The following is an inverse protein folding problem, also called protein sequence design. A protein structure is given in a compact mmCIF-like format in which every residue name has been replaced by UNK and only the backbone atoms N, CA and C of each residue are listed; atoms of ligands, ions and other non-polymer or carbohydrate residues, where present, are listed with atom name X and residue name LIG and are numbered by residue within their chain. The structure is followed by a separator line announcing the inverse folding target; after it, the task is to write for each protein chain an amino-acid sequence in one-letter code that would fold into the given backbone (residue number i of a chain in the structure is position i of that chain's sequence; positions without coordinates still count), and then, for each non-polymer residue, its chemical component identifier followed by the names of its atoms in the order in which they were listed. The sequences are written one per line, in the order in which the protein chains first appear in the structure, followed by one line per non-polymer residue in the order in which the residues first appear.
data_IF_101743298461
#
_entry.id   IF_101743298461
#
_cell.length_a   1.000
_cell.length_b   1.000
_cell.length_c   1.000
_cell.angle_alpha   90.00
_cell.angle_beta   90.00
_cell.angle_gamma   90.00
#
_symmetry.space_group_name_H-M   'P 1'
#
loop_
_entity.id
_entity.type
_entity.pdbx_description
1 polymer ?
#
# COMPACT_ATOMS: atom_id res chain seq x y z
N UNK A 1 9.73 29.01 0.10
CA UNK A 1 8.63 28.02 -0.29
C UNK A 1 8.07 28.32 1.15
N UNK A 2 6.99 27.78 1.73
CA UNK A 2 6.65 27.55 2.52
C UNK A 2 6.84 25.75 2.52
N UNK A 3 7.22 24.72 3.58
CA UNK A 3 7.91 23.42 3.48
C UNK A 3 6.23 22.85 2.94
N UNK A 4 5.93 21.81 2.56
CA UNK A 4 4.53 20.97 1.81
C UNK A 4 4.98 20.51 3.38
N UNK A 5 3.01 20.44 3.74
CA UNK A 5 1.95 19.91 4.87
C UNK A 5 2.93 18.07 4.64
N UNK A 6 3.52 17.73 5.90
CA UNK A 6 3.46 16.49 5.90
C UNK A 6 2.19 15.64 6.52
N UNK A 7 1.35 14.94 5.85
CA UNK A 7 -0.27 14.10 6.07
C UNK A 7 0.20 13.51 7.50
N UNK A 8 -0.37 13.81 7.36
CA UNK A 8 -1.45 13.62 9.00
C UNK A 8 -1.98 12.14 9.64
N UNK A 9 -2.05 11.22 10.66
CA UNK A 9 -2.99 9.98 10.56
C UNK A 9 -4.36 10.61 9.79
N UNK A 10 -5.21 11.57 10.24
CA UNK A 10 -6.36 12.06 10.11
C UNK A 10 -6.50 12.38 8.57
N UNK A 11 -5.62 12.91 7.88
CA UNK A 11 -5.81 13.36 6.32
C UNK A 11 -5.54 11.88 5.76
N UNK A 12 -4.49 10.58 6.33
CA UNK A 12 -4.45 9.63 5.76
C UNK A 12 -5.81 8.37 5.74
N UNK A 13 -6.24 8.80 6.83
CA UNK A 13 -7.91 8.23 7.16
C UNK A 13 -8.67 8.80 6.20
N UNK A 14 -9.12 10.06 5.66
CA UNK A 14 -9.95 10.73 5.07
C UNK A 14 -9.89 10.30 3.88
N UNK A 15 -8.33 10.15 2.95
CA UNK A 15 -7.90 10.00 1.88
C UNK A 15 -8.43 8.56 1.44
N UNK A 16 -8.38 7.40 2.13
CA UNK A 16 -8.44 6.49 2.21
C UNK A 16 -10.10 5.77 2.29
N UNK A 17 -10.95 6.89 3.24
CA UNK A 17 -12.43 6.93 3.54
C UNK A 17 -13.09 7.58 2.23
N UNK A 18 -12.03 8.48 1.44
CA UNK A 18 -12.78 8.76 0.41
C UNK A 18 -13.03 8.11 -1.06
N UNK A 19 -11.56 7.58 -1.10
CA UNK A 19 -11.11 6.57 -1.99
C UNK A 19 -11.99 4.72 -2.13
N UNK A 20 -12.52 4.89 -0.75
CA UNK A 20 -12.89 3.22 -0.78
C UNK A 20 -13.00 2.48 -1.29
N UNK A 21 -14.50 3.42 -2.07
CA UNK A 21 -15.27 2.93 -2.92
C UNK A 21 -15.03 2.02 -4.47
N UNK A 22 -13.96 2.99 -4.85
CA UNK A 22 -12.54 2.69 -6.31
C UNK A 22 -11.47 2.56 -5.86
N UNK A 23 -10.93 2.59 -4.64
CA UNK A 23 -9.94 1.58 -4.51
C UNK A 23 -9.11 0.22 -4.74
N UNK A 24 -7.98 0.10 -5.76
CA UNK A 24 -7.52 -1.27 -5.84
C UNK A 24 -8.83 -1.75 -7.48
N UNK A 25 -9.78 -0.74 -7.64
CA UNK A 25 -11.04 -0.95 -8.42
C UNK A 25 -10.67 -0.35 -9.98
N UNK A 26 -9.74 0.98 -9.83
CA UNK A 26 -9.36 1.62 -11.01
C UNK A 26 -8.33 1.37 -11.84
N UNK A 27 -8.32 0.94 -12.98
CA UNK A 27 -7.20 0.47 -13.94
C UNK A 27 -6.77 -1.23 -13.44
N UNK A 28 -5.55 -1.27 -13.16
CA UNK A 28 -5.12 -2.78 -13.76
C UNK A 28 -4.60 -3.59 -12.24
N UNK A 29 -5.61 -2.90 -11.66
CA UNK A 29 -5.76 -3.87 -9.39
C UNK A 29 -4.22 -3.89 -8.99
N UNK A 30 -3.33 -2.75 -8.99
CA UNK A 30 -1.71 -2.96 -8.99
C UNK A 30 -1.72 -3.89 -7.27
N UNK A 31 -2.16 -3.07 -6.28
CA UNK A 31 -2.69 -3.92 -5.21
C UNK A 31 -2.87 -5.13 -5.00
N UNK A 32 -3.71 -5.45 -5.43
CA UNK A 32 -4.34 -7.11 -5.35
C UNK A 32 -3.06 -7.77 -6.20
N UNK A 33 -2.30 -7.81 -7.15
CA UNK A 33 -1.66 -8.39 -7.89
C UNK A 33 -0.12 -8.55 -7.36
N UNK A 34 0.05 -7.32 -6.26
CA UNK A 34 1.28 -7.24 -5.62
C UNK A 34 0.94 -7.68 -4.61
N UNK A 35 0.00 -7.78 -3.70
CA UNK A 35 -0.80 -8.56 -2.15
C UNK A 35 -0.65 -9.90 -2.70
N UNK A 36 -0.97 -10.46 -4.07
CA UNK A 36 -0.96 -11.65 -4.19
C UNK A 36 0.62 -11.84 -4.55
N UNK A 37 1.17 -11.46 -5.26
CA UNK A 37 2.93 -11.89 -5.35
C UNK A 37 3.24 -12.32 -4.02
N UNK A 38 3.41 -11.02 -2.97
CA UNK A 38 3.64 -10.97 -1.33
C UNK A 38 3.25 -12.65 -0.79
N UNK A 39 2.06 -12.43 -1.21
CA UNK A 39 1.12 -14.13 -0.37
C UNK A 39 2.08 -15.61 -0.88
N UNK A 40 2.54 -15.46 -2.40
CA UNK A 40 2.87 -16.76 -2.99
C UNK A 40 4.07 -16.51 -2.00
N UNK A 41 4.49 -16.03 -1.65
CA UNK A 41 6.63 -15.72 -0.96
C UNK A 41 6.42 -16.03 0.25
N UNK A 42 5.04 -16.24 0.83
CA UNK A 42 4.92 -15.83 2.66
C UNK A 42 5.00 -17.45 2.73
N UNK A 43 6.01 -18.24 4.19
CA UNK A 43 5.65 -19.26 4.70
C UNK A 43 4.50 -19.64 5.43
N UNK A 44 3.07 -19.51 4.67
CA UNK A 44 1.63 -20.08 5.82
C UNK A 44 1.40 -21.18 4.81
N UNK A 45 1.18 -21.48 6.77
CA UNK A 45 0.57 -23.15 6.93
C UNK A 45 -0.71 -22.94 7.26
N UNK A 46 -1.72 -24.06 7.25
CA UNK A 46 -2.58 -24.62 7.47
C UNK A 46 -2.96 -23.68 9.28
N UNK A 47 -4.11 -23.58 9.51
CA UNK A 47 -4.04 -23.19 11.04
C UNK A 47 -3.40 -22.15 11.58
N UNK A 48 -2.19 -21.48 10.68
CA UNK A 48 -1.86 -20.29 11.23
C UNK A 48 -2.67 -19.03 11.66
N UNK A 49 -2.20 -18.14 12.52
CA UNK A 49 -2.99 -16.27 13.08
C UNK A 49 -2.08 -15.81 12.39
N UNK A 50 -2.93 -14.98 11.64
CA UNK A 50 -2.15 -14.09 10.64
C UNK A 50 -2.41 -12.84 11.11
N UNK A 51 -1.92 -11.70 11.09
CA UNK A 51 -1.84 -9.98 10.90
C UNK A 51 -1.82 -9.62 9.65
N UNK A 52 -2.57 -8.78 9.12
CA UNK A 52 -2.78 -7.94 8.01
C UNK A 52 -3.17 -6.60 8.63
N UNK A 53 -1.24 -5.92 8.02
CA UNK A 53 -1.68 -4.36 8.81
C UNK A 53 -2.06 -3.34 7.26
N UNK A 54 -3.12 -2.26 7.33
CA UNK A 54 -3.21 -2.37 6.32
C UNK A 54 -3.87 -2.63 5.36
N UNK A 55 -4.75 -3.47 5.45
CA UNK A 55 -5.64 -4.57 4.82
C UNK A 55 -5.99 -4.00 3.60
N UNK A 56 -6.85 -2.65 3.47
CA UNK A 56 -6.93 -2.54 2.29
C UNK A 56 -8.41 -2.67 2.26
N UNK A 57 -9.03 -2.97 1.19
CA UNK A 57 -9.95 -4.01 0.73
C UNK A 57 -9.46 -5.29 0.96
N UNK A 58 -8.53 -5.57 1.47
CA UNK A 58 -8.77 -7.14 0.93
C UNK A 58 -7.14 -7.77 0.17
N UNK A 59 -6.78 -7.02 -0.19
CA UNK A 59 -5.65 -7.56 -1.37
C UNK A 59 -4.64 -8.59 -0.75
N UNK A 60 -3.94 -8.49 0.07
CA UNK A 60 -3.65 -9.74 1.04
C UNK A 60 -3.89 -10.96 2.01
N UNK A 61 -5.55 -10.06 2.70
CA UNK A 61 -6.37 -10.75 3.69
C UNK A 61 -7.24 -11.74 3.06
N UNK A 62 -7.61 -11.98 1.90
CA UNK A 62 -8.21 -12.87 1.00
C UNK A 62 -7.92 -13.61 0.76
N UNK A 63 -6.50 -13.86 -0.36
CA UNK A 63 -5.42 -14.86 -0.38
C UNK A 63 -4.97 -15.62 0.46
N UNK A 64 -4.75 -14.81 1.96
CA UNK A 64 -4.05 -15.32 3.16
C UNK A 64 -4.93 -16.26 3.57
N UNK A 65 -6.58 -16.03 4.06
CA UNK A 65 -7.62 -16.54 4.53
C UNK A 65 -7.74 -17.88 4.26
N UNK A 66 -8.24 -17.74 2.31
CA UNK A 66 -7.89 -18.99 2.23
C UNK A 66 -7.09 -20.24 1.80
N UNK A 67 -5.74 -19.38 2.28
CA UNK A 67 -4.18 -20.11 2.39
C UNK A 67 -4.40 -21.20 3.65
N UNK A 68 -4.92 -20.21 4.97
CA UNK A 68 -4.75 -20.61 6.23
C UNK A 68 -5.79 -21.67 6.50
N UNK A 69 -6.81 -21.77 5.90
CA UNK A 69 -7.91 -22.61 5.70
C UNK A 69 -8.46 -22.32 7.03
N UNK A 70 -10.04 -23.03 7.26
CA UNK A 70 -10.99 -22.59 8.09
C UNK A 70 -10.33 -22.75 9.91
N UNK A 71 -9.26 -23.75 9.89
CA UNK A 71 -8.76 -24.01 11.13
C UNK A 71 -7.73 -22.64 11.91
N UNK A 72 -7.04 -21.66 10.66
CA UNK A 72 -6.61 -20.37 10.50
C UNK A 72 -7.22 -19.30 10.99
N UNK A 73 -6.69 -18.08 11.52
CA UNK A 73 -7.27 -17.40 11.70
C UNK A 73 -6.83 -15.61 10.87
N UNK A 74 -7.87 -14.86 10.60
CA UNK A 74 -6.82 -13.88 9.72
C UNK A 74 -7.39 -12.71 10.55
N UNK A 75 -6.42 -11.76 11.28
CA UNK A 75 -7.07 -10.47 11.54
C UNK A 75 -6.79 -9.33 10.60
N UNK A 76 -7.34 -8.29 9.88
CA UNK A 76 -7.52 -7.46 8.91
C UNK A 76 -7.26 -5.99 9.60
N UNK A 77 -6.44 -5.25 9.51
CA UNK A 77 -6.49 -3.99 10.31
C UNK A 77 -6.03 -2.66 9.21
N UNK A 78 -7.00 -1.47 9.62
CA UNK A 78 -6.75 -0.20 8.81
C UNK A 78 -7.48 0.54 9.46
N UNK A 79 -6.77 1.75 9.18
CA UNK A 79 -7.18 3.15 9.94
C UNK A 79 -8.81 3.77 9.40
N UNK A 80 -9.09 3.32 8.49
CA UNK A 80 -9.68 3.77 7.46
C UNK A 80 -11.25 2.84 7.30
N UNK A 81 -12.06 2.85 7.85
CA UNK A 81 -13.54 2.44 8.42
C UNK A 81 -14.28 1.89 7.22
N UNK A 82 -14.36 2.92 6.21
CA UNK A 82 -14.76 2.80 4.86
C UNK A 82 -14.15 1.86 4.05
N UNK A 83 -12.69 1.67 4.25
CA UNK A 83 -11.84 0.64 3.13
C UNK A 83 -12.67 -0.70 4.37
N UNK A 84 -12.18 -0.69 5.78
CA UNK A 84 -12.73 -1.87 5.88
C UNK A 84 -14.28 -2.26 5.77
N UNK A 85 -15.29 -1.61 5.12
CA UNK A 85 -16.78 -1.58 5.11
C UNK A 85 -15.89 -2.78 3.27
N UNK A 86 -15.40 -2.33 2.74
CA UNK A 86 -15.23 -2.59 1.48
C UNK A 86 -14.74 -4.10 1.40
N UNK A 87 -13.83 -4.37 2.75
CA UNK A 87 -12.97 -5.52 2.74
C UNK A 87 -14.22 -6.68 3.36
N UNK A 88 -14.95 -6.07 3.99
CA UNK A 88 -15.93 -6.77 4.73
C UNK A 88 -16.81 -7.70 3.78
N UNK A 89 -17.05 -6.67 2.34
CA UNK A 89 -17.75 -7.24 1.64
C UNK A 89 -17.60 -7.81 0.72
N UNK A 90 -15.57 -7.67 0.64
CA UNK A 90 -15.35 -9.03 -0.24
C UNK A 90 -15.09 -10.33 0.58
N UNK A 91 -14.96 -10.20 1.82
CA UNK A 91 -15.09 -11.38 2.96
C UNK A 91 -16.25 -12.30 2.58
N UNK A 92 -17.78 -11.44 3.28
CA UNK A 92 -18.49 -12.38 2.70
C UNK A 92 -18.85 -12.66 1.50
N UNK A 93 -18.71 -11.74 0.16
CA UNK A 93 -18.71 -12.28 -0.97
C UNK A 93 -17.89 -13.82 -1.44
N UNK A 94 -17.15 -13.71 -0.86
CA UNK A 94 -15.98 -15.39 -0.46
C UNK A 94 -16.38 -16.07 0.20
N UNK A 95 -17.16 -16.34 1.08
CA UNK A 95 -17.73 -17.28 2.28
C UNK A 95 -16.99 -17.24 2.76
N UNK A 96 -15.80 -16.06 3.37
CA UNK A 96 -14.62 -16.50 3.97
C UNK A 96 -14.95 -16.25 5.77
N UNK A 97 -15.05 -17.36 7.01
CA UNK A 97 -15.55 -17.64 8.29
C UNK A 97 -14.05 -17.03 8.88
N UNK A 98 -13.29 -17.31 8.46
CA UNK A 98 -11.93 -17.31 9.45
C UNK A 98 -11.19 -16.05 9.76
N UNK A 99 -11.64 -14.50 9.13
CA UNK A 99 -11.27 -13.42 8.88
C UNK A 99 -12.23 -12.59 10.32
N UNK A 100 -11.19 -11.68 10.90
CA UNK A 100 -11.61 -10.61 11.83
C UNK A 100 -11.20 -9.15 11.07
N UNK A 101 -11.94 -8.04 10.83
CA UNK A 101 -11.75 -6.94 10.86
C UNK A 101 -11.41 -6.36 12.06
N UNK A 102 -10.95 -4.87 12.08
CA UNK A 102 -10.48 -4.56 13.12
C UNK A 102 -10.28 -2.92 12.75
N UNK A 103 -10.65 -1.81 13.39
CA UNK A 103 -10.48 0.24 12.98
C UNK A 103 -9.16 0.02 13.80
N UNK A 104 -8.15 0.14 13.31
CA UNK A 104 -6.75 0.03 14.72
C UNK A 104 -5.54 0.95 13.98
N UNK A 105 -4.88 1.42 14.52
CA UNK A 105 -3.68 2.23 14.21
C UNK A 105 -2.42 1.28 14.23
N UNK A 106 -1.70 1.13 13.39
CA UNK A 106 -0.61 0.25 13.02
C UNK A 106 0.65 0.42 14.05
N UNK A 107 0.90 2.15 14.64
CA UNK A 107 1.81 2.32 15.58
C UNK A 107 1.23 1.73 16.76
N UNK A 108 0.13 1.59 17.06
CA UNK A 108 -0.55 1.27 18.44
C UNK A 108 -1.74 -0.27 18.25
N UNK A 109 -0.77 -0.93 18.66
CA UNK A 109 -1.53 -2.70 18.41
C UNK A 109 -2.16 -3.18 19.70
N UNK A 110 -3.50 -3.47 19.48
CA UNK A 110 -4.63 -3.57 20.85
C UNK A 110 -4.29 -5.05 21.02
N UNK A 111 -3.12 -5.54 20.42
CA UNK A 111 -2.56 -7.13 20.47
C UNK A 111 -1.69 -7.03 22.00
N UNK A 112 -1.87 -8.80 22.23
CA UNK A 112 -0.70 -8.66 23.14
C UNK A 112 0.58 -9.24 22.76
N UNK A 113 1.48 -9.74 22.58
CA UNK A 113 2.91 -10.13 22.73
C UNK A 113 2.68 -11.51 21.82
N UNK A 114 3.61 -11.36 20.95
CA UNK A 114 3.50 -13.11 20.16
C UNK A 114 2.70 -13.40 20.09
N UNK A 115 1.00 -12.99 19.24
CA UNK A 115 0.22 -13.46 19.15
C UNK A 115 0.04 -14.11 18.40
N UNK A 116 0.67 -13.77 16.58
CA UNK A 116 0.81 -14.48 14.92
C UNK A 116 2.04 -14.64 15.14
N UNK A 117 1.77 -15.94 14.02
CA UNK A 117 2.51 -16.38 13.19
C UNK A 117 3.30 -16.21 12.13
N UNK A 118 2.68 -15.07 11.45
CA UNK A 118 2.87 -14.19 10.71
C UNK A 118 1.82 -12.79 10.45
N UNK A 119 2.83 -11.87 10.51
CA UNK A 119 2.62 -10.04 10.32
C UNK A 119 3.03 -9.71 9.02
N UNK A 120 1.64 -9.37 8.27
CA UNK A 120 2.30 -9.07 6.94
C UNK A 120 1.90 -6.84 6.76
N UNK A 121 2.49 -6.79 6.06
CA UNK A 121 2.04 -5.59 6.08
C UNK A 121 2.74 -4.61 4.32
N UNK A 122 1.44 -5.01 3.25
CA UNK A 122 1.52 -4.64 2.07
C UNK A 122 1.20 -3.15 1.44
N UNK A 123 2.44 -2.28 1.19
CA UNK A 123 2.00 -0.80 0.78
C UNK A 123 1.62 -0.02 1.34
N UNK A 124 1.88 -0.51 3.01
CA UNK A 124 1.31 0.23 4.04
C UNK A 124 2.48 1.04 4.85
N UNK A 125 3.67 0.78 5.05
CA UNK A 125 4.72 1.35 5.76
C UNK A 125 4.93 2.55 5.57
N UNK A 126 4.65 3.06 4.24
CA UNK A 126 5.47 4.28 3.84
C UNK A 126 4.11 5.44 4.41
N UNK A 127 3.02 4.88 4.25
CA UNK A 127 1.62 5.65 5.01
C UNK A 127 1.84 6.19 6.55
N UNK A 128 2.70 5.09 7.45
CA UNK A 128 2.52 6.02 8.62
C UNK A 128 3.79 6.71 9.30
N UNK A 129 3.17 7.85 10.29
CA UNK A 129 3.93 8.62 10.56
C UNK A 129 4.58 8.52 11.43
N UNK A 130 4.29 7.30 12.14
CA UNK A 130 5.49 7.17 13.34
C UNK A 130 5.93 5.08 12.50
N UNK A 131 6.69 5.12 11.42
CA UNK A 131 6.96 3.69 11.04
C UNK A 131 8.07 3.34 12.10
N UNK A 132 8.37 3.53 12.94
CA UNK A 132 9.51 2.96 13.73
C UNK A 132 8.42 2.57 14.28
N UNK A 133 7.47 2.98 15.34
CA UNK A 133 6.51 2.63 16.07
C UNK A 133 6.03 1.26 15.47
N UNK A 134 5.30 1.62 14.76
CA UNK A 134 4.65 0.34 13.55
C UNK A 134 5.33 -0.62 13.63
N UNK A 135 6.79 -0.77 13.04
CA UNK A 135 8.00 -1.94 13.22
C UNK A 135 7.95 -2.09 14.64
N UNK A 136 8.07 -1.66 15.57
CA UNK A 136 8.22 -2.43 17.00
C UNK A 136 6.82 -3.02 17.17
N UNK A 137 5.86 -2.42 17.11
CA UNK A 137 4.77 -3.26 16.98
C UNK A 137 4.33 -4.59 16.57
N UNK A 138 4.94 -4.53 15.16
CA UNK A 138 4.81 -5.46 14.31
C UNK A 138 5.84 -6.82 14.54
N UNK A 139 6.98 -6.52 15.21
CA UNK A 139 7.91 -7.09 16.04
C UNK A 139 7.31 -8.08 17.49
N UNK A 140 6.91 -7.29 18.12
CA UNK A 140 6.17 -7.12 19.55
C UNK A 140 5.09 -7.93 19.50
N UNK A 141 4.20 -8.21 18.32
CA UNK A 141 3.07 -8.94 18.30
C UNK A 141 3.31 -10.51 17.66
N UNK A 142 4.59 -10.70 16.83
CA UNK A 142 4.93 -11.72 15.88
C UNK A 142 5.50 -12.50 17.25
N UNK A 143 5.11 -13.89 17.11
CA UNK A 143 5.78 -14.81 17.65
C UNK A 143 7.24 -15.28 17.53
N UNK A 144 8.19 -15.64 18.89
CA UNK A 144 9.64 -15.96 18.35
C UNK A 144 9.35 -17.20 17.20
N UNK A 145 10.35 -16.83 16.04
CA UNK A 145 10.37 -17.69 14.65
C UNK A 145 9.18 -17.23 13.85
N UNK A 146 8.12 -16.27 14.37
CA UNK A 146 7.18 -16.10 13.01
C UNK A 146 8.00 -15.06 12.43
N UNK A 147 6.81 -15.48 10.98
CA UNK A 147 7.46 -14.59 10.01
C UNK A 147 6.58 -13.35 9.71
N UNK A 148 7.60 -12.19 9.31
CA UNK A 148 7.06 -10.85 8.52
C UNK A 148 6.95 -10.66 7.54
N UNK A 149 6.36 -10.68 6.50
CA UNK A 149 6.19 -10.31 5.10
C UNK A 149 5.73 -8.55 4.83
N UNK A 150 6.91 -7.87 3.83
CA UNK A 150 6.63 -6.33 3.58
C UNK A 150 6.49 -6.53 2.30
N UNK A 151 5.73 -5.37 1.50
CA UNK A 151 5.93 -5.23 -0.07
C UNK A 151 5.81 -3.88 0.23
N UNK A 152 6.65 -3.10 -0.89
CA UNK A 152 6.76 -1.52 -0.77
C UNK A 152 7.43 -1.26 -2.34
N UNK A 153 7.08 -0.34 -2.64
CA UNK A 153 7.67 0.71 -3.86
C UNK A 153 9.04 0.50 -3.92
N UNK A 154 10.15 -0.14 -5.16
CA UNK A 154 11.54 0.17 -5.37
C UNK A 154 11.85 1.46 -5.82
N UNK A 155 13.23 1.44 -5.89
CA UNK A 155 13.75 2.54 -6.46
C UNK A 155 13.96 1.82 -8.21
N UNK A 156 12.90 2.64 -8.80
CA UNK A 156 13.13 2.60 -10.44
C UNK A 156 14.13 2.77 -11.20
N UNK A 157 15.00 2.60 -11.27
CA UNK A 157 16.19 3.21 -12.63
C UNK A 157 15.95 3.63 -13.60
N UNK A 158 16.14 4.79 -14.60
CA UNK A 158 15.84 5.65 -15.93
C UNK A 158 15.83 4.18 -16.87
N UNK A 159 15.38 4.23 -18.05
CA UNK A 159 13.83 5.22 -18.27
C UNK A 159 12.44 4.58 -17.44
N UNK A 160 12.40 5.48 -16.37
CA UNK A 160 11.30 4.44 -15.91
C UNK A 160 10.10 5.25 -16.20
N UNK A 161 8.86 4.92 -15.28
CA UNK A 161 7.24 5.43 -15.17
C UNK A 161 7.39 6.89 -15.02
N UNK A 162 7.28 7.91 -16.29
CA UNK A 162 7.10 9.08 -16.42
C UNK A 162 5.92 9.99 -15.83
N UNK A 163 5.27 9.43 -15.45
CA UNK A 163 3.77 9.53 -15.13
C UNK A 163 3.83 10.16 -13.89
N UNK A 164 4.61 9.89 -12.67
CA UNK A 164 4.85 10.28 -11.20
C UNK A 164 5.44 11.36 -10.98
N UNK A 165 6.36 11.56 -12.09
CA UNK A 165 7.94 12.38 -11.98
C UNK A 165 7.07 13.66 -12.80
N UNK A 166 6.44 13.90 -14.25
CA UNK A 166 5.15 14.78 -14.28
C UNK A 166 4.00 15.49 -13.01
N UNK A 167 3.47 14.20 -12.62
CA UNK A 167 2.47 14.79 -11.83
C UNK A 167 3.16 15.56 -10.35
N UNK A 168 4.57 15.06 -10.20
CA UNK A 168 4.79 15.64 -8.49
C UNK A 168 5.34 16.85 -9.25
N UNK A 169 6.22 17.12 -10.40
CA UNK A 169 6.67 18.31 -11.10
C UNK A 169 5.23 19.62 -11.22
N UNK A 170 4.26 19.28 -12.24
CA UNK A 170 3.11 19.60 -12.04
C UNK A 170 2.32 20.54 -10.42
N UNK A 171 1.95 19.31 -10.05
CA UNK A 171 2.13 19.49 -8.34
C UNK A 171 2.89 20.71 -7.66
N UNK A 172 4.82 20.45 -7.75
CA UNK A 172 4.91 21.93 -7.36
C UNK A 172 5.10 22.98 -7.72
N UNK A 173 4.55 22.87 -9.35
CA UNK A 173 4.34 24.02 -9.93
C UNK A 173 2.82 24.79 -9.83
N UNK A 174 2.13 24.18 -9.32
CA UNK A 174 1.04 24.71 -8.66
C UNK A 174 0.89 25.21 -6.94
N UNK A 175 2.21 24.54 -6.77
CA UNK A 175 1.94 24.76 -5.23
C UNK A 175 1.00 24.51 -4.20
N UNK A 176 0.51 23.14 -4.73
CA UNK A 176 -0.45 22.54 -3.72
C UNK A 176 0.03 21.24 -2.71
N UNK A 177 1.78 20.81 -3.17
CA UNK A 177 1.66 19.11 -2.36
C UNK A 177 1.71 19.70 -1.11
N UNK A 178 1.23 18.05 -0.82
CA UNK A 178 1.32 17.07 0.59
C UNK A 178 1.92 16.23 0.45
N UNK A 179 3.36 16.16 1.16
CA UNK A 179 4.12 15.23 1.31
C UNK A 179 3.38 14.22 2.27
N UNK A 180 3.80 12.84 1.81
CA UNK A 180 3.51 11.21 2.76
C UNK A 180 4.55 11.41 3.85
N UNK A 181 4.67 10.95 5.09
CA UNK A 181 5.28 10.99 6.13
C UNK A 181 6.41 10.21 5.72
N UNK A 182 6.62 9.49 5.09
CA UNK A 182 7.46 8.60 4.54
C UNK A 182 8.50 8.90 2.83
N UNK A 183 9.57 7.99 2.38
CA UNK A 183 9.38 8.26 1.07
C UNK A 183 8.83 7.19 0.97
N UNK A 184 8.55 7.21 -0.39
CA UNK A 184 7.60 5.84 -1.04
C UNK A 184 8.58 4.95 -1.30
N UNK A 185 9.47 4.94 -2.02
CA UNK A 185 10.44 4.35 -2.78
C UNK A 185 11.78 4.16 -2.06
N UNK A 186 12.25 2.47 -1.95
CA UNK A 186 13.46 1.57 -1.10
C UNK A 186 13.75 0.88 -1.87
N UNK A 187 15.54 0.80 -2.26
CA UNK A 187 16.58 -0.09 -2.32
C UNK A 187 16.31 -1.43 -1.50
N UNK A 188 16.04 -2.46 -2.20
CA UNK A 188 16.59 -3.94 -1.33
C UNK A 188 17.03 -3.67 0.05
N UNK A 189 18.60 -3.27 0.44
CA UNK A 189 18.91 -3.12 1.07
C UNK A 189 18.87 -2.13 1.90
N UNK A 190 17.88 -1.38 1.91
CA UNK A 190 17.36 -0.18 2.92
C UNK A 190 16.26 -0.65 3.72
N UNK A 191 15.61 -1.50 2.81
CA UNK A 191 14.10 -2.69 3.55
C UNK A 191 15.06 -3.67 4.71
N UNK A 192 16.01 -3.98 4.24
CA UNK A 192 16.89 -5.17 4.77
C UNK A 192 17.37 -4.24 6.23
N UNK A 193 18.21 -3.06 6.13
CA UNK A 193 18.81 -2.49 7.46
C UNK A 193 17.32 -1.59 8.01
N UNK A 194 16.56 -1.41 7.26
CA UNK A 194 15.50 -1.13 8.04
C UNK A 194 14.37 -2.21 9.36
N UNK A 195 14.36 -3.07 8.60
CA UNK A 195 13.99 -4.14 9.31
C UNK A 195 14.91 -5.15 10.69
N UNK A 196 15.82 -5.63 10.00
CA UNK A 196 17.06 -5.32 10.90
C UNK A 196 17.20 -4.92 11.92
N UNK A 197 17.50 -2.73 11.86
CA UNK A 197 17.33 -1.90 12.72
C UNK A 197 16.03 -2.47 14.38
N UNK A 198 15.02 -3.20 13.85
CA UNK A 198 13.63 -3.02 14.58
C UNK A 198 13.53 -4.62 15.20
N UNK A 199 15.05 -5.28 14.93
CA UNK A 199 14.81 -6.88 15.87
C UNK A 199 14.57 -7.92 14.80
N UNK A 200 14.48 -8.13 13.37
CA UNK A 200 14.06 -9.27 12.48
C UNK A 200 15.74 -9.60 11.86
N UNK A 201 15.40 -10.61 11.62
CA UNK A 201 16.54 -11.69 11.60
C UNK A 201 16.20 -12.48 10.39
N UNK A 202 17.12 -13.25 9.37
CA UNK A 202 16.88 -13.98 8.48
C UNK A 202 16.56 -12.85 7.13
N UNK A 203 16.37 -11.95 6.59
CA UNK A 203 16.04 -11.20 5.90
C UNK A 203 16.09 -10.86 4.45
N UNK A 204 15.28 -12.06 3.92
CA UNK A 204 15.28 -11.73 2.56
C UNK A 204 14.42 -10.72 1.35
N UNK A 205 14.96 -10.15 0.74
CA UNK A 205 14.85 -9.21 -0.05
C UNK A 205 14.78 -9.53 -1.46
N UNK A 206 13.51 -9.54 -2.41
CA UNK A 206 13.45 -9.60 -3.85
C UNK A 206 12.99 -8.29 -4.44
N UNK A 207 13.65 -7.72 -5.36
CA UNK A 207 13.07 -6.61 -6.31
C UNK A 207 12.31 -7.17 -7.67
N UNK A 208 11.59 -6.54 -7.94
CA UNK A 208 10.63 -6.89 -9.23
C UNK A 208 9.99 -5.90 -10.17
N UNK A 209 10.62 -5.67 -11.65
CA UNK A 209 10.14 -4.64 -12.31
C UNK A 209 8.71 -5.65 -13.16
N UNK A 210 7.60 -4.33 -12.54
CA UNK A 210 6.22 -4.64 -13.25
C UNK A 210 6.33 -3.63 -14.19
N UNK A 211 5.81 -4.36 -15.36
CA UNK A 211 5.42 -3.28 -16.26
C UNK A 211 3.54 -3.43 -16.22
N UNK A 212 3.08 -1.95 -16.07
CA UNK A 212 1.33 -1.95 -15.61
C UNK A 212 0.94 -0.91 -16.74
N UNK A 213 0.22 -1.44 -17.70
CA UNK A 213 -0.38 -0.65 -18.16
C UNK A 213 -1.93 -0.37 -17.79
N UNK A 214 -1.49 1.17 -18.22
CA UNK A 214 -3.05 1.80 -18.19
C UNK A 214 -3.94 2.27 -19.96
N UNK A 215 -5.09 1.70 -19.54
CA UNK A 215 -5.65 1.88 -21.14
C UNK A 215 -6.03 3.20 -21.14
N UNK A 216 -6.13 3.78 -20.56
CA UNK A 216 -6.53 5.69 -20.66
C UNK A 216 -6.16 6.25 -19.96
N UNK A 217 -5.57 7.79 -20.52
CA UNK A 217 -5.25 8.86 -19.67
C UNK A 217 -5.99 9.19 -18.82
N UNK A 218 -7.69 8.98 -18.29
CA UNK A 218 -8.53 8.80 -18.04
C UNK A 218 -8.27 7.94 -16.53
N UNK A 219 -8.64 6.73 -17.01
CA UNK A 219 -7.97 5.36 -15.59
C UNK A 219 -6.82 5.89 -15.10
N UNK A 220 -5.65 6.28 -15.82
CA UNK A 220 -4.60 7.08 -15.17
C UNK A 220 -4.51 7.73 -14.11
N UNK A 221 -5.64 8.84 -14.64
CA UNK A 221 -6.01 10.22 -13.42
C UNK A 221 -7.07 9.07 -12.91
N UNK A 222 -7.98 8.90 -12.48
CA UNK A 222 -8.83 7.97 -11.51
C UNK A 222 -8.07 7.13 -10.57
N UNK A 223 -6.91 6.61 -10.99
CA UNK A 223 -5.67 5.63 -9.96
C UNK A 223 -5.52 6.67 -9.24
N UNK A 224 -4.60 8.05 -9.94
CA UNK A 224 -4.48 9.39 -8.63
C UNK A 224 -5.40 9.55 -7.58
N UNK A 225 -6.50 9.63 -7.60
CA UNK A 225 -7.78 9.96 -7.14
C UNK A 225 -7.63 8.85 -5.52
N UNK A 226 -7.25 7.65 -5.71
CA UNK A 226 -7.19 6.51 -4.80
C UNK A 226 -6.09 6.32 -4.06
N UNK A 227 -5.32 7.28 -4.08
CA UNK A 227 -3.55 7.34 -3.81
C UNK A 227 -3.40 8.46 -3.01
N UNK A 228 -2.47 8.68 -1.92
CA UNK A 228 -2.05 9.75 -1.39
C UNK A 228 -1.64 11.22 -1.97
N UNK A 229 -2.01 11.11 -3.69
CA UNK A 229 -2.33 11.82 -4.32
C UNK A 229 -3.31 12.87 -4.74
N UNK A 230 -4.40 11.76 -3.81
CA UNK A 230 -5.62 12.34 -3.63
C UNK A 230 -5.77 13.66 -2.50
N UNK A 231 -5.11 13.72 -1.65
CA UNK A 231 -4.85 14.96 -0.65
C UNK A 231 -4.54 16.05 -1.09
N UNK A 232 -3.59 16.25 -2.09
CA UNK A 232 -3.54 17.58 -2.79
C UNK A 232 -4.06 17.62 -4.03
N UNK A 233 -4.62 16.98 -4.79
CA UNK A 233 -5.72 16.81 -5.69
C UNK A 233 -7.04 18.25 -5.34
N UNK A 234 -7.78 17.08 -4.69
CA UNK A 234 -9.05 18.00 -3.88
C UNK A 234 -8.67 18.80 -2.80
N UNK A 235 -7.95 19.85 -2.80
CA UNK A 235 -7.47 20.63 -2.18
C UNK A 235 -7.46 21.78 -3.04
N UNK A 236 -7.55 21.52 -4.37
CA UNK A 236 -7.87 22.83 -5.13
C UNK A 236 -9.27 22.80 -5.39
N UNK A 237 -9.59 24.09 -5.65
CA UNK A 237 -10.94 24.27 -6.05
C UNK A 237 -10.87 23.42 -7.75
N UNK A 238 -12.39 23.25 -8.17
CA UNK A 238 -13.06 23.15 -9.10
C UNK A 238 -11.98 23.01 -10.36
N UNK A 239 -12.27 24.58 -10.69
CA UNK A 239 -11.53 25.61 -11.67
C UNK A 239 -10.04 24.70 -12.01
N UNK A 240 -9.57 24.99 -10.74
CA UNK A 240 -8.47 24.66 -11.21
C UNK A 240 -7.84 23.01 -10.84
N UNK A 241 -8.57 22.52 -10.63
CA UNK A 241 -8.44 20.93 -10.35
C UNK A 241 -8.49 20.55 -11.82
N UNK A 242 -9.40 21.16 -12.66
CA UNK A 242 -9.79 20.99 -14.16
C UNK A 242 -9.06 21.46 -15.27
N UNK A 243 -8.32 22.10 -15.18
CA UNK A 243 -6.65 23.03 -15.75
C UNK A 243 -5.97 22.14 -15.34
N UNK A 244 -5.17 21.76 -13.96
CA UNK A 244 -4.59 20.94 -13.54
C UNK A 244 -4.68 19.87 -13.83
N UNK A 245 -5.81 18.72 -14.07
CA UNK A 245 -6.12 17.44 -14.54
C UNK A 245 -5.49 17.55 -16.32
N UNK A 246 -6.30 18.81 -16.95
CA UNK A 246 -5.96 18.83 -18.80
C UNK A 246 -4.66 19.13 -19.11
N UNK A 247 -3.47 20.22 -18.20
CA UNK A 247 -2.35 20.13 -18.36
C UNK A 247 -1.70 18.77 -18.13
N UNK A 248 -1.76 18.19 -17.08
CA UNK A 248 -1.35 17.01 -16.58
C UNK A 248 -1.29 15.54 -17.81
N UNK A 249 -2.76 15.65 -18.33
CA UNK A 249 -3.26 14.92 -19.11
C UNK A 249 -2.34 14.94 -20.65
N UNK A 250 -2.64 16.36 -20.88
CA UNK A 250 -1.72 16.41 -22.28
C UNK A 250 0.15 16.48 -22.20
N UNK A 251 0.39 16.26 -21.07
CA UNK A 251 2.01 15.83 -21.08
C UNK A 251 2.02 14.66 -21.10
N UNK A 252 1.34 13.72 -20.56
CA UNK A 252 1.02 11.83 -20.30
C UNK A 252 0.80 11.80 -22.27
N UNK A 253 -0.28 12.28 -22.54
CA UNK A 253 -1.05 11.46 -24.34
C UNK A 253 0.03 11.12 -24.81
N UNK A 254 1.40 11.83 -25.16
CA UNK A 254 2.63 11.56 -25.85
C UNK A 254 3.10 10.26 -25.72
N UNK A 255 2.75 10.14 -24.46
CA UNK A 255 3.44 8.40 -24.18
C UNK A 255 2.64 7.74 -24.42
N UNK A 256 1.96 7.40 -24.61
CA UNK A 256 0.72 6.63 -24.87
C UNK A 256 1.04 5.51 -26.17
N UNK A 257 1.18 4.53 -26.13
CA UNK A 257 1.17 3.31 -27.25
C UNK A 257 -0.13 2.89 -27.40
N UNK A 258 0.20 2.20 -28.44
CA UNK A 258 -1.45 1.32 -29.31
C UNK A 258 -2.02 0.60 -28.17
N UNK A 259 -1.57 -0.15 -26.96
CA UNK A 259 -2.11 -0.71 -26.46
C UNK A 259 -2.24 0.14 -24.78
N UNK A 260 -1.84 1.21 -24.63
CA UNK A 260 -1.39 2.38 -23.09
C UNK A 260 -0.54 2.75 -22.54
N UNK A 261 -0.41 3.14 -21.76
CA UNK A 261 0.04 4.00 -20.93
C UNK A 261 0.99 3.00 -20.11
N UNK A 262 2.39 2.82 -20.61
CA UNK A 262 3.36 1.39 -19.58
C UNK A 262 3.72 2.24 -18.48
N UNK A 263 3.57 1.71 -17.57
CA UNK A 263 4.01 2.28 -16.22
C UNK A 263 5.37 1.33 -15.67
N UNK A 264 6.86 1.05 -15.67
CA UNK A 264 7.49 0.05 -15.14
C UNK A 264 7.81 1.03 -13.58
N UNK A 265 7.47 -0.17 -12.95
CA UNK A 265 7.04 0.04 -11.47
C UNK A 265 7.62 -1.43 -10.79
N UNK A 266 8.97 -0.88 -9.80
CA UNK A 266 9.89 -1.54 -9.20
C UNK A 266 8.87 -1.60 -7.94
N UNK A 267 8.87 -3.35 -7.01
CA UNK A 267 8.24 -3.36 -6.11
C UNK A 267 9.20 -4.02 -5.22
N UNK A 268 9.94 -3.76 -3.87
CA UNK A 268 10.58 -5.02 -3.22
C UNK A 268 9.71 -5.48 -2.49
N UNK A 269 10.15 -6.58 -2.22
CA UNK A 269 8.79 -7.96 -1.53
C UNK A 269 10.25 -8.03 0.22
N UNK A 270 10.01 -8.00 1.13
CA UNK A 270 10.63 -8.64 2.18
C UNK A 270 10.47 -9.58 2.96
N UNK A 271 10.86 -10.62 3.04
CA UNK A 271 10.23 -11.62 4.36
C UNK A 271 11.63 -11.94 5.52
N UNK A 272 11.11 -11.60 6.61
CA UNK A 272 11.93 -11.83 7.64
C UNK A 272 11.17 -12.53 8.83
N UNK A 273 12.38 -13.12 9.73
CA UNK A 273 11.79 -13.48 11.08
C UNK A 273 11.72 -12.54 12.13
N UNK A 274 11.63 -13.07 13.00
CA UNK A 274 11.62 -12.00 14.65
C UNK A 274 12.47 -13.39 15.22
#
# INVERSE_FOLDING_TARGET
MPEPMVATKQMIEQIFDGAATSYDRTGPSIFTQFGTRLVEQMPLTPGARVLDIGTGTGAVLLPVARRVGSEGHVTGIDLSGAILQEAERAVRAEGLTNVELRKMDAEHLEFPDQTFDVVICAFGLFLFPDMEAALREMNRVSKPGGYTGVSIFGKTPPPFNPGWPILFQQIAAYQVGVRMPQPIAYAPEEVEALLSQFGFRSIETRSEMNDIIYASAEDWWAFQLTLGTRATILRMNEETRARFKDEYLAKLRPMFRQDGLHLSVAVVYAMAQR
#
